data_IF_187600890126
#
_entry.id   IF_187600890126
#
_cell.length_a   1.000
_cell.length_b   1.000
_cell.length_c   1.000
_cell.angle_alpha   90.00
_cell.angle_beta   90.00
_cell.angle_gamma   90.00
#
_symmetry.space_group_name_H-M   'P 1'
#
loop_
_entity.id
_entity.type
_entity.pdbx_description
1 polymer ?
#
# COMPACT_ATOMS: atom_id res chain seq x y z
N UNK A 1 7.60 6.68 19.32
CA UNK A 1 6.72 6.77 18.61
C UNK A 1 6.54 5.95 17.44
N UNK A 2 4.98 5.26 17.43
CA UNK A 2 4.90 4.31 16.46
C UNK A 2 4.87 5.11 14.99
N UNK A 3 4.78 4.82 13.65
CA UNK A 3 5.08 5.10 12.73
C UNK A 3 3.54 5.08 11.83
N UNK A 4 3.25 5.36 11.65
CA UNK A 4 2.02 5.66 11.04
C UNK A 4 1.85 4.93 9.81
N UNK A 5 0.88 3.76 9.55
CA UNK A 5 0.63 2.96 7.97
C UNK A 5 -0.02 3.82 6.95
N UNK A 6 -0.20 3.98 6.23
CA UNK A 6 -1.25 4.42 5.35
C UNK A 6 -1.54 3.87 4.27
N UNK A 7 -2.53 3.28 3.53
CA UNK A 7 -2.30 2.53 2.21
C UNK A 7 -3.12 3.30 1.45
N UNK A 8 -3.01 3.36 -0.06
CA UNK A 8 -3.77 3.52 -1.61
C UNK A 8 -4.94 2.39 -1.41
N UNK A 9 -5.73 2.49 -2.79
CA UNK A 9 -6.62 0.95 -2.87
C UNK A 9 -6.08 -0.06 -3.29
N UNK A 10 -4.84 0.33 -4.41
CA UNK A 10 -5.10 -0.91 -5.02
C UNK A 10 -4.32 -2.66 -3.92
N UNK A 11 -3.00 -1.76 -2.90
CA UNK A 11 -2.67 -3.55 -1.99
C UNK A 11 -3.76 -3.44 -1.75
N UNK A 12 -4.90 -3.04 -0.77
CA UNK A 12 -5.93 -3.68 -0.20
C UNK A 12 -7.12 -4.68 -0.87
N UNK A 13 -7.28 -3.98 -2.63
CA UNK A 13 -7.79 -5.00 -3.40
C UNK A 13 -6.80 -6.29 -3.57
N UNK A 14 -5.98 -5.70 -3.99
CA UNK A 14 -5.04 -7.47 -4.69
C UNK A 14 -4.43 -8.25 -3.61
N UNK A 15 -4.63 -7.62 -2.57
CA UNK A 15 -4.03 -8.82 -1.41
C UNK A 15 -5.28 -9.20 -0.96
N UNK A 16 -6.92 -8.42 -0.91
CA UNK A 16 -8.21 -8.99 -0.78
C UNK A 16 -8.55 -10.29 -2.02
N UNK A 17 -8.34 -9.78 -2.92
CA UNK A 17 -8.51 -10.79 -3.91
C UNK A 17 -7.69 -12.08 -3.94
N UNK A 18 -6.68 -12.08 -3.51
CA UNK A 18 -5.78 -13.18 -2.89
C UNK A 18 -6.58 -13.93 -1.73
N UNK A 19 -6.89 -13.33 -1.30
CA UNK A 19 -6.93 -14.07 0.25
C UNK A 19 -5.86 -13.71 1.55
N UNK A 20 -4.81 -12.52 1.24
CA UNK A 20 -4.11 -12.61 1.88
C UNK A 20 -4.12 -10.62 2.25
N UNK A 21 -5.48 -10.67 2.43
CA UNK A 21 -5.21 -8.93 3.38
C UNK A 21 -4.64 -9.09 4.90
N UNK A 22 -5.18 -10.34 5.32
CA UNK A 22 -4.39 -10.34 6.72
C UNK A 22 -3.28 -10.28 6.77
N UNK A 23 -1.81 -10.33 5.77
CA UNK A 23 -0.56 -10.19 5.42
C UNK A 23 -0.08 -8.58 6.06
N UNK A 24 -1.14 -7.54 5.42
CA UNK A 24 -0.96 -5.83 5.75
C UNK A 24 -0.63 -6.27 7.63
N UNK A 25 -1.79 -6.66 8.25
CA UNK A 25 -1.89 -6.28 9.22
C UNK A 25 -0.49 -7.19 10.61
N UNK A 26 -0.53 -8.19 9.82
CA UNK A 26 0.58 -9.05 10.28
C UNK A 26 1.98 -8.34 10.27
N UNK A 27 2.26 -8.14 9.16
CA UNK A 27 3.58 -7.09 9.02
C UNK A 27 3.57 -5.75 9.57
N UNK A 28 2.86 -4.91 9.58
CA UNK A 28 2.39 -2.96 10.00
C UNK A 28 1.46 -3.02 11.32
N UNK A 29 0.71 -3.94 11.83
CA UNK A 29 -0.25 -4.05 12.86
C UNK A 29 -1.06 -3.21 12.27
N UNK A 30 -1.35 -2.21 12.56
CA UNK A 30 -2.68 -1.20 12.28
C UNK A 30 -2.59 0.03 11.25
N UNK A 31 -3.64 -0.17 10.12
CA UNK A 31 -3.36 0.43 9.16
C UNK A 31 -4.42 1.87 9.05
N UNK A 32 -4.25 3.11 8.72
CA UNK A 32 -4.75 4.55 8.25
C UNK A 32 -4.80 4.21 6.71
N UNK A 33 -6.22 4.59 6.43
CA UNK A 33 -6.74 5.10 5.08
C UNK A 33 -7.70 6.19 5.18
N UNK A 34 -7.89 6.68 3.85
CA UNK A 34 -9.13 8.14 3.90
C UNK A 34 -10.18 7.55 3.37
N UNK A 35 -11.29 8.35 3.57
CA UNK A 35 -12.07 8.00 3.05
C UNK A 35 -12.82 7.47 1.50
N UNK A 36 -11.70 8.46 0.77
CA UNK A 36 -11.53 8.05 -0.85
C UNK A 36 -11.21 6.66 -0.86
N UNK A 37 -10.40 6.50 -0.16
CA UNK A 37 -9.64 4.94 -0.23
C UNK A 37 -10.40 3.73 -0.08
N UNK A 38 -11.18 4.16 1.05
CA UNK A 38 -12.44 3.06 1.72
C UNK A 38 -13.45 3.01 0.71
N UNK A 39 -13.67 4.02 0.18
CA UNK A 39 -15.10 4.55 -1.02
C UNK A 39 -14.21 3.54 -2.23
N UNK A 40 -13.23 3.90 -2.73
CA UNK A 40 -12.84 2.74 -4.28
C UNK A 40 -12.85 1.52 -3.57
N UNK A 41 -12.24 1.06 -2.27
CA UNK A 41 -12.46 -0.47 -2.10
C UNK A 41 -13.22 -1.22 -1.81
N UNK A 42 -14.56 -0.75 -1.39
CA UNK A 42 -16.34 -0.96 -1.32
C UNK A 42 -16.43 -2.07 -0.79
N UNK A 43 -15.40 -2.42 0.11
CA UNK A 43 -15.93 -3.79 1.25
C UNK A 43 -15.78 -3.03 2.53
N UNK A 44 -16.45 -4.24 3.59
CA UNK A 44 -16.06 -3.89 4.72
C UNK A 44 -14.86 -3.67 5.37
N UNK A 45 -14.37 -2.89 6.35
CA UNK A 45 -13.10 -3.02 6.57
C UNK A 45 -12.45 -3.69 7.95
N UNK A 46 -11.88 -4.18 8.09
CA UNK A 46 -11.56 -5.41 9.29
C UNK A 46 -11.37 -4.14 10.47
N UNK A 47 -11.04 -4.54 11.76
CA UNK A 47 -10.78 -3.76 13.05
C UNK A 47 -9.36 -3.16 12.79
N UNK A 48 -8.58 -3.30 12.12
CA UNK A 48 -7.24 -3.18 12.35
C UNK A 48 -6.87 -2.08 11.21
N UNK A 49 -7.67 -1.54 10.28
CA UNK A 49 -8.25 -0.65 9.51
C UNK A 49 -9.03 0.62 9.88
N UNK A 50 -8.36 1.80 10.29
CA UNK A 50 -9.19 3.41 10.93
C UNK A 50 -9.54 4.09 9.40
N UNK A 51 -10.04 5.15 9.69
CA UNK A 51 -10.29 6.01 8.78
C UNK A 51 -9.57 6.88 9.59
N UNK A 52 -8.80 7.90 8.54
CA UNK A 52 -8.41 9.35 8.75
C UNK A 52 -8.28 9.78 7.48
N UNK A 53 -8.76 11.20 7.87
CA UNK A 53 -8.68 12.01 6.58
C UNK A 53 -7.84 13.47 6.33
N UNK A 54 -7.28 13.87 5.24
CA UNK A 54 -6.66 15.03 5.22
C UNK A 54 -7.15 16.19 5.67
N UNK A 55 -6.80 16.93 6.74
CA UNK A 55 -7.30 18.48 7.15
C UNK A 55 -6.96 19.55 5.92
N UNK A 56 -6.43 19.33 5.17
CA UNK A 56 -6.14 20.62 4.05
C UNK A 56 -6.73 19.99 2.98
N UNK A 57 -7.72 20.32 2.52
CA UNK A 57 -8.78 19.92 1.33
C UNK A 57 -8.03 20.24 0.60
N UNK A 58 -7.85 21.84 0.28
CA UNK A 58 -7.17 22.63 -0.87
C UNK A 58 -5.91 21.63 -1.30
N UNK A 59 -5.03 21.28 -0.31
CA UNK A 59 -4.11 21.00 -0.60
C UNK A 59 -4.14 19.16 -1.79
N UNK A 60 -4.66 18.74 -1.03
CA UNK A 60 -5.56 16.86 -1.78
C UNK A 60 -6.15 17.77 -2.74
N UNK A 61 -6.87 18.63 -3.13
CA UNK A 61 -7.83 19.15 -4.77
C UNK A 61 -6.09 19.19 -5.51
N UNK A 62 -5.28 20.26 -5.37
CA UNK A 62 -4.40 20.28 -5.92
C UNK A 62 -3.78 19.13 -6.32
N UNK A 63 -3.46 18.16 -5.46
CA UNK A 63 -2.40 16.81 -5.65
C UNK A 63 -3.64 15.54 -6.78
N UNK A 64 -4.86 16.11 -6.83
CA UNK A 64 -5.89 15.31 -7.79
C UNK A 64 -5.88 15.96 -9.18
N UNK A 65 -4.95 17.20 -9.42
CA UNK A 65 -5.08 17.22 -11.04
C UNK A 65 -3.38 16.20 -11.45
N UNK A 66 -2.73 15.70 -10.76
CA UNK A 66 -1.87 14.91 -10.77
C UNK A 66 -1.96 13.53 -10.73
N UNK A 67 -2.78 12.77 -10.12
CA UNK A 67 -3.24 11.47 -9.75
C UNK A 67 -4.32 11.46 -9.42
N UNK A 68 -4.81 10.40 -9.26
CA UNK A 68 -6.71 9.96 -8.83
C UNK A 68 -6.70 10.54 -7.61
N UNK A 69 -7.90 10.12 -7.03
CA UNK A 69 -8.53 10.96 -5.48
C UNK A 69 -8.23 10.28 -4.80
N UNK A 70 -7.98 8.78 -4.62
CA UNK A 70 -8.03 7.71 -3.71
C UNK A 70 -6.15 8.64 -3.26
N UNK A 71 -5.11 8.48 -4.69
CA UNK A 71 -4.03 8.33 -4.28
C UNK A 71 -3.74 9.96 -3.27
N UNK A 72 -4.39 10.78 -4.00
CA UNK A 72 -4.46 12.49 -3.95
C UNK A 72 -4.83 12.26 -2.33
N UNK A 73 -5.81 12.03 -2.01
CA UNK A 73 -6.44 11.80 -0.31
C UNK A 73 -4.82 11.16 0.74
N UNK A 74 -4.72 10.01 0.48
CA UNK A 74 -3.33 9.60 0.92
C UNK A 74 -2.13 10.23 1.18
N UNK A 75 -1.72 10.39 -0.54
CA UNK A 75 -0.60 11.74 -0.45
C UNK A 75 -0.51 12.65 0.71
N UNK A 76 -2.05 13.51 0.93
CA UNK A 76 -2.09 14.38 1.47
C UNK A 76 -2.23 14.61 3.20
N UNK A 77 -2.63 12.99 3.29
CA UNK A 77 -2.80 12.82 4.76
C UNK A 77 -0.99 12.46 5.32
N UNK A 78 -0.54 11.29 3.86
CA UNK A 78 1.11 11.51 4.37
C UNK A 78 1.94 12.80 4.79
N UNK A 79 1.67 13.54 4.43
CA UNK A 79 2.17 14.92 4.03
C UNK A 79 1.78 15.37 5.36
N UNK A 80 0.60 15.74 5.89
CA UNK A 80 -0.05 15.77 7.29
C UNK A 80 0.87 14.98 8.79
N UNK A 81 1.03 13.84 8.29
CA UNK A 81 1.60 13.27 9.16
C UNK A 81 3.76 12.80 9.59
N UNK A 82 3.92 12.98 10.64
CA UNK A 82 5.14 13.08 10.44
C UNK A 82 6.17 12.64 10.83
N UNK A 83 5.62 11.63 10.87
CA UNK A 83 6.22 9.93 10.53
C UNK A 83 5.46 8.49 9.99
N UNK A 84 5.33 8.38 8.91
CA UNK A 84 4.83 7.82 8.23
C UNK A 84 5.30 7.05 6.91
N UNK A 85 4.25 5.44 6.86
CA UNK A 85 4.65 4.66 5.34
C UNK A 85 4.00 4.29 4.68
N UNK A 86 3.90 5.22 3.15
CA UNK A 86 2.41 5.41 2.49
C UNK A 86 2.56 3.67 1.70
N UNK A 87 1.85 2.91 2.12
CA UNK A 87 1.70 2.01 0.51
C UNK A 87 1.22 2.54 -0.47
N UNK A 88 1.75 2.25 -1.75
CA UNK A 88 1.17 2.96 -2.72
C UNK A 88 1.93 2.04 -3.55
N UNK A 89 1.11 1.56 -5.06
CA UNK A 89 1.38 0.71 -6.05
C UNK A 89 1.99 1.59 -7.17
N UNK A 90 0.57 2.87 -7.69
CA UNK A 90 0.85 3.48 -9.02
C UNK A 90 2.22 4.41 -8.96
N UNK A 91 2.92 4.49 -10.02
CA UNK A 91 4.30 5.15 -10.38
C UNK A 91 3.75 6.43 -10.56
N UNK A 92 2.78 6.96 -10.83
CA UNK A 92 2.59 8.62 -10.85
C UNK A 92 2.62 8.91 -9.47
N UNK A 93 1.49 8.00 -8.33
CA UNK A 93 1.82 8.34 -7.15
C UNK A 93 2.97 8.11 -6.35
N UNK A 94 3.64 7.15 -6.48
CA UNK A 94 5.18 6.67 -5.90
C UNK A 94 5.98 8.18 -6.36
N UNK A 95 6.19 8.50 -7.98
CA UNK A 95 6.80 9.32 -7.80
C UNK A 95 6.45 10.90 -7.34
N UNK A 96 5.83 11.28 -7.52
CA UNK A 96 4.89 12.66 -6.44
C UNK A 96 5.13 12.15 -5.14
N UNK A 97 4.87 11.45 -4.24
CA UNK A 97 5.26 11.12 -2.91
C UNK A 97 6.45 11.12 -2.34
N UNK A 98 7.44 10.46 -3.12
CA UNK A 98 8.84 10.95 -3.12
C UNK A 98 9.23 12.32 -3.84
N UNK A 99 8.95 12.65 -4.09
CA UNK A 99 9.14 14.28 -4.39
C UNK A 99 8.44 15.13 -3.41
N UNK A 100 7.76 14.71 -2.18
CA UNK A 100 7.32 15.16 -0.77
C UNK A 100 7.58 14.76 0.05
N UNK A 101 8.75 13.75 -0.03
CA UNK A 101 9.91 13.22 1.25
C UNK A 101 8.85 12.22 2.03
N UNK A 102 7.81 11.99 1.05
CA UNK A 102 7.61 10.56 1.91
C UNK A 102 7.89 9.17 1.90
N UNK A 103 8.02 8.46 2.64
CA UNK A 103 8.75 7.00 2.74
C UNK A 103 7.46 6.44 2.02
N UNK A 104 7.90 5.15 0.86
CA UNK A 104 6.94 4.72 0.56
C UNK A 104 7.03 3.27 0.08
N UNK A 105 6.35 2.22 0.48
CA UNK A 105 6.42 0.74 -0.23
C UNK A 105 5.67 0.48 -0.97
N UNK A 106 5.56 -0.39 -1.51
CA UNK A 106 4.32 -1.47 -2.07
C UNK A 106 3.70 -2.78 -2.05
N UNK A 107 2.74 -3.28 -2.68
CA UNK A 107 2.40 -4.37 -2.67
C UNK A 107 3.56 -5.39 -2.18
N UNK A 108 4.42 -5.43 -3.56
CA UNK A 108 5.16 -6.44 -3.53
C UNK A 108 6.31 -6.05 -2.47
N UNK A 109 6.55 -5.02 -1.69
CA UNK A 109 7.53 -4.90 -0.77
C UNK A 109 6.79 -5.23 0.45
N UNK A 110 5.48 -4.99 0.81
CA UNK A 110 4.50 -5.47 1.85
C UNK A 110 4.93 -6.78 1.62
N UNK A 111 5.04 -7.91 1.00
CA UNK A 111 5.35 -9.32 0.59
C UNK A 111 6.59 -9.78 1.13
N UNK A 112 7.41 -8.76 0.58
CA UNK A 112 9.38 -8.58 1.03
C UNK A 112 9.03 -8.85 2.46
N UNK A 113 8.73 -7.53 2.55
CA UNK A 113 8.66 -7.67 4.07
C UNK A 113 8.51 -8.76 5.04
N UNK A 114 7.12 -9.13 4.71
CA UNK A 114 6.47 -10.25 5.32
C UNK A 114 7.58 -11.53 5.78
N UNK A 115 8.38 -12.20 4.46
CA UNK A 115 9.38 -12.60 3.99
C UNK A 115 10.79 -12.40 5.31
N UNK A 116 11.13 -11.28 4.92
CA UNK A 116 12.27 -11.10 6.17
C UNK A 116 11.85 -10.71 7.25
N UNK A 117 10.61 -10.81 7.99
CA UNK A 117 10.43 -10.58 8.83
C UNK A 117 10.04 -12.34 9.54
N UNK A 118 10.17 -12.91 9.00
CA UNK A 118 9.29 -14.34 9.38
C UNK A 118 7.83 -14.92 9.47
N UNK A 119 7.54 -13.62 8.83
CA UNK A 119 5.93 -13.74 9.26
C UNK A 119 5.22 -14.86 8.32
N UNK A 120 6.05 -15.01 6.98
CA UNK A 120 5.74 -15.59 5.82
C UNK A 120 6.74 -16.77 5.61
N UNK A 121 7.27 -18.30 4.71
CA UNK A 121 7.78 -19.00 5.10
C UNK A 121 8.88 -18.80 3.33
N UNK A 122 7.62 -18.17 2.58
CA UNK A 122 7.96 -18.39 1.28
C UNK A 122 6.94 -17.03 0.56
N UNK A 123 7.59 -16.28 0.00
CA UNK A 123 7.15 -15.40 -0.95
C UNK A 123 6.06 -16.20 -2.55
N UNK A 124 6.94 -17.29 -2.58
CA UNK A 124 6.46 -17.77 -4.09
C UNK A 124 4.94 -18.16 -3.97
N UNK A 125 4.13 -18.68 -3.24
CA UNK A 125 2.69 -19.32 -2.66
C UNK A 125 1.58 -17.75 -3.17
N UNK A 126 2.23 -16.92 -2.90
CA UNK A 126 1.22 -15.31 -2.67
C UNK A 126 2.32 -15.01 -4.21
N UNK A 127 3.08 -14.85 -4.93
CA UNK A 127 2.89 -14.62 -6.29
C UNK A 127 2.52 -15.37 -6.91
N UNK A 128 2.17 -16.59 -7.15
CA UNK A 128 1.10 -17.63 -8.00
C UNK A 128 0.21 -17.33 -7.80
N UNK A 129 -0.11 -16.83 -6.95
CA UNK A 129 -1.59 -16.33 -6.36
C UNK A 129 -1.87 -15.07 -7.32
N UNK A 130 -1.30 -14.24 -7.15
CA UNK A 130 -1.09 -12.46 -7.60
C UNK A 130 -0.99 -13.35 -9.21
N UNK A 131 0.01 -13.75 -9.95
CA UNK A 131 -0.37 -14.53 -11.36
C UNK A 131 -1.72 -14.76 -12.17
N UNK A 132 -2.54 -15.35 -10.99
CA UNK A 132 -3.57 -15.31 -11.48
C UNK A 132 -4.89 -14.41 -11.54
N UNK A 133 -4.14 -13.30 -11.13
CA UNK A 133 -5.04 -12.18 -11.08
C UNK A 133 -4.66 -11.24 -12.56
N UNK A 134 -5.44 -9.84 -12.56
CA UNK A 134 -5.26 -8.93 -13.08
C UNK A 134 -3.63 -8.21 -13.17
N UNK A 135 -3.36 -8.45 -12.43
CA UNK A 135 -2.32 -7.44 -11.85
C UNK A 135 -1.03 -8.41 -12.20
N UNK A 136 -0.61 -7.10 -12.96
CA UNK A 136 0.32 -7.42 -13.86
C UNK A 136 2.18 -7.96 -12.87
N UNK A 137 2.02 -8.65 -13.01
CA UNK A 137 3.87 -9.47 -12.63
C UNK A 137 4.70 -9.62 -13.83
N UNK A 138 5.98 -9.30 -14.09
CA UNK A 138 7.00 -9.57 -15.37
C UNK A 138 8.03 -10.35 -14.71
N UNK A 139 8.41 -11.35 -15.37
CA UNK A 139 9.65 -12.48 -14.91
C UNK A 139 10.64 -12.05 -14.47
N UNK A 140 11.32 -10.87 -14.93
CA UNK A 140 11.72 -9.57 -14.50
C UNK A 140 11.49 -8.96 -12.99
N UNK A 141 10.56 -8.70 -12.98
CA UNK A 141 9.75 -8.19 -11.35
C UNK A 141 9.74 -9.10 -10.41
N UNK A 142 9.16 -10.86 -11.12
CA UNK A 142 9.32 -11.74 -10.48
C UNK A 142 10.81 -12.01 -9.34
N UNK A 143 11.86 -12.11 -10.45
CA UNK A 143 13.23 -12.22 -10.20
C UNK A 143 13.77 -11.52 -8.88
N UNK A 144 13.36 -10.23 -9.25
CA UNK A 144 13.96 -8.78 -8.23
C UNK A 144 13.10 -9.42 -6.59
N UNK A 145 12.05 -9.46 -6.87
CA UNK A 145 11.15 -9.94 -5.46
C UNK A 145 11.42 -10.74 -5.41
N UNK A 146 11.74 -12.04 -5.88
CA UNK A 146 12.61 -13.59 -5.17
C UNK A 146 13.77 -13.12 -4.53
N UNK A 147 14.82 -12.24 -5.27
CA UNK A 147 16.14 -12.14 -4.80
C UNK A 147 15.98 -11.34 -3.66
N UNK A 148 15.53 -10.52 -3.22
CA UNK A 148 15.51 -9.35 -2.02
C UNK A 148 14.75 -10.00 -1.09
N UNK A 149 13.44 -10.98 -1.24
CA UNK A 149 13.14 -12.04 -0.10
C UNK A 149 14.19 -13.26 0.45
N UNK A 150 15.20 -13.76 -0.61
CA UNK A 150 16.09 -14.50 0.07
C UNK A 150 15.92 -15.65 -0.45
N UNK A 151 15.14 -15.97 -1.99
CA UNK A 151 14.46 -16.93 -2.56
C UNK A 151 15.19 -16.94 -4.01
#
# INVERSE_FOLDING_TARGET
MQKTILSDTSCLIILNKIGELELVHRVFGKIVITDDVANEYGLQLPEWISIRNPQNKKYKQILEASVDKGEASAIALAVESSDCLLIIDDLKGRNLAEQLGIKITGTFGVIIEAKLSDIINSVKPILAKIKQTNFRLSDDLEKKILSKAGE
#
